data_IF_425286872779
#
_entry.id   IF_425286872779
#
_cell.length_a   1.000
_cell.length_b   1.000
_cell.length_c   1.000
_cell.angle_alpha   90.00
_cell.angle_beta   90.00
_cell.angle_gamma   90.00
#
_symmetry.space_group_name_H-M   'P 1'
#
loop_
_entity.id
_entity.type
_entity.pdbx_description
1 polymer ?
#
# COMPACT_ATOMS: atom_id res chain seq x y z
N UNK A 1 54.29 -33.82 26.18
CA UNK A 1 54.26 -33.17 25.15
C UNK A 1 53.04 -34.08 24.43
N UNK A 2 52.19 -33.00 24.24
CA UNK A 2 51.13 -32.61 23.26
C UNK A 2 50.49 -31.51 23.33
N UNK A 3 50.00 -31.51 22.16
CA UNK A 3 49.64 -29.84 22.23
C UNK A 3 48.26 -29.67 22.39
N UNK A 4 47.68 -28.27 22.93
CA UNK A 4 46.22 -28.00 22.90
C UNK A 4 46.54 -27.05 21.50
N UNK A 5 45.36 -27.55 20.75
CA UNK A 5 44.98 -27.13 19.61
C UNK A 5 43.73 -25.93 19.74
N UNK A 6 44.04 -24.44 20.08
CA UNK A 6 43.13 -23.65 20.11
C UNK A 6 43.33 -23.11 18.81
N UNK A 7 42.09 -23.29 18.01
CA UNK A 7 42.00 -22.75 16.91
C UNK A 7 40.51 -22.16 17.41
N UNK A 8 40.80 -20.42 17.41
CA UNK A 8 40.11 -19.35 17.93
C UNK A 8 38.66 -19.23 16.75
N UNK A 9 37.75 -19.12 17.17
CA UNK A 9 36.63 -18.85 16.01
C UNK A 9 36.56 -17.35 16.24
N UNK A 10 37.00 -17.35 14.69
CA UNK A 10 37.06 -15.23 14.57
C UNK A 10 35.51 -15.32 14.72
N UNK A 11 34.62 -14.32 15.44
CA UNK A 11 33.90 -13.76 15.45
C UNK A 11 33.52 -12.74 14.66
N UNK A 12 32.59 -12.65 13.02
CA UNK A 12 32.85 -11.25 12.06
C UNK A 12 31.48 -10.75 12.89
N UNK A 13 32.18 -9.81 13.92
CA UNK A 13 31.29 -8.62 14.22
C UNK A 13 30.77 -7.71 13.26
N UNK A 14 30.02 -7.47 12.67
CA UNK A 14 29.39 -6.88 11.44
C UNK A 14 28.05 -6.21 11.66
N UNK A 15 27.61 -5.63 12.64
CA UNK A 15 26.24 -5.26 13.15
C UNK A 15 26.58 -3.25 12.83
N UNK A 16 26.71 -3.34 11.36
CA UNK A 16 26.86 -1.79 11.28
C UNK A 16 25.19 -1.18 10.71
N UNK A 17 25.11 -0.15 11.40
CA UNK A 17 23.48 0.65 11.39
C UNK A 17 23.00 0.50 9.53
N UNK A 18 22.95 -0.20 9.19
CA UNK A 18 21.99 0.22 7.64
C UNK A 18 20.88 1.35 7.57
N UNK A 19 21.67 2.12 7.25
CA UNK A 19 20.96 3.80 7.16
C UNK A 19 20.29 3.81 6.08
N UNK A 20 19.38 3.10 5.51
CA UNK A 20 18.07 3.57 4.54
C UNK A 20 17.89 4.87 4.72
N UNK A 21 19.04 5.78 4.03
CA UNK A 21 18.59 6.87 3.13
C UNK A 21 17.83 6.78 1.63
N UNK A 22 16.63 6.80 2.05
CA UNK A 22 16.08 7.18 0.73
C UNK A 22 15.61 8.62 -0.25
N UNK A 23 17.01 9.15 -0.78
CA UNK A 23 16.75 10.02 -1.31
C UNK A 23 15.12 10.08 -2.54
N UNK A 24 14.58 10.57 -1.90
CA UNK A 24 13.11 11.10 -2.66
C UNK A 24 13.54 11.98 -4.32
N UNK A 25 12.71 11.24 -5.01
CA UNK A 25 11.58 12.13 -6.11
C UNK A 25 12.15 11.52 -7.55
N UNK A 26 10.80 11.35 -8.59
CA UNK A 26 9.78 12.16 -8.32
C UNK A 26 8.62 12.04 -9.15
N UNK A 27 7.64 10.69 -9.11
CA UNK A 27 6.77 10.35 -9.82
C UNK A 27 5.50 9.61 -9.25
N UNK A 28 4.69 10.51 -9.84
CA UNK A 28 3.22 9.87 -8.90
C UNK A 28 2.57 9.97 -7.65
N UNK A 29 3.45 10.53 -6.66
CA UNK A 29 3.59 10.77 -5.14
C UNK A 29 3.36 9.70 -4.27
N UNK A 30 4.53 8.25 -4.91
CA UNK A 30 5.00 7.05 -4.24
C UNK A 30 6.46 7.47 -3.90
N UNK A 31 7.23 6.88 -3.28
CA UNK A 31 8.53 6.70 -2.81
C UNK A 31 8.80 5.97 -4.26
N UNK A 32 10.38 6.26 -4.79
CA UNK A 32 11.09 5.19 -5.56
C UNK A 32 11.22 3.93 -4.68
N UNK A 33 10.66 2.33 -5.17
CA UNK A 33 10.47 1.25 -4.93
C UNK A 33 11.71 0.58 -5.38
N UNK A 34 12.52 -0.64 -4.94
CA UNK A 34 13.39 -1.88 -5.77
C UNK A 34 11.77 -2.41 -6.10
N UNK A 35 12.60 -3.61 -7.30
CA UNK A 35 11.18 -4.20 -7.58
C UNK A 35 10.90 -5.53 -7.04
N UNK A 36 11.79 -6.09 -5.84
CA UNK A 36 10.96 -6.74 -4.57
C UNK A 36 10.20 -5.61 -3.92
N UNK A 37 10.19 -4.39 -3.76
CA UNK A 37 9.62 -3.97 -2.94
C UNK A 37 7.88 -3.60 -4.04
N UNK A 38 8.07 -3.74 -4.94
CA UNK A 38 7.09 -3.47 -5.77
C UNK A 38 5.57 -4.46 -5.73
N UNK A 39 6.61 -6.27 -5.43
CA UNK A 39 6.00 -6.97 -5.71
C UNK A 39 4.84 -7.26 -3.95
N UNK A 40 5.24 -6.74 -3.20
CA UNK A 40 4.75 -6.26 -1.99
C UNK A 40 3.30 -5.81 -1.79
N UNK A 41 2.20 -6.30 -0.93
CA UNK A 41 0.88 -5.15 -0.46
C UNK A 41 1.36 -4.05 -0.46
N UNK A 42 0.53 -3.28 -1.27
CA UNK A 42 0.41 -1.62 -0.60
C UNK A 42 -0.07 -1.65 0.76
N UNK A 43 -0.96 -2.64 1.45
CA UNK A 43 -1.38 -2.06 2.62
C UNK A 43 -0.08 -2.29 3.83
N UNK A 44 1.01 -3.44 3.81
CA UNK A 44 2.20 -3.74 4.25
C UNK A 44 2.94 -1.85 4.54
N UNK A 45 3.03 -1.85 3.64
CA UNK A 45 4.21 -0.11 3.84
C UNK A 45 2.94 0.73 4.33
N UNK A 46 1.82 0.73 3.92
CA UNK A 46 0.54 1.81 4.16
C UNK A 46 -0.20 1.63 5.57
N UNK A 47 0.03 0.66 6.38
CA UNK A 47 -0.12 0.82 8.12
C UNK A 47 0.83 1.37 8.48
N UNK A 48 1.78 1.91 7.76
CA UNK A 48 3.23 2.23 8.84
C UNK A 48 3.29 3.56 8.17
N UNK A 49 3.08 4.10 6.84
CA UNK A 49 3.48 5.11 6.66
C UNK A 49 2.52 6.10 6.30
N UNK A 50 1.27 5.78 6.60
CA UNK A 50 -0.42 6.56 6.33
C UNK A 50 -1.33 5.69 7.18
N UNK A 51 -0.82 5.47 8.13
CA UNK A 51 -1.30 4.50 9.29
C UNK A 51 -3.20 4.94 9.36
N UNK A 52 -3.59 6.15 8.79
CA UNK A 52 -4.83 6.92 9.01
C UNK A 52 -5.53 6.30 7.70
N UNK A 53 -4.85 6.31 6.52
CA UNK A 53 -6.00 5.62 5.45
C UNK A 53 -5.67 4.16 5.37
N UNK A 54 -4.78 3.74 5.91
CA UNK A 54 -5.04 2.12 6.28
C UNK A 54 -6.16 1.88 7.31
N UNK A 55 -5.83 3.31 8.39
CA UNK A 55 -7.05 2.11 9.47
C UNK A 55 -8.57 2.57 8.44
N UNK A 56 -8.60 3.53 7.42
CA UNK A 56 -10.18 3.93 7.01
C UNK A 56 -10.29 2.60 6.15
N UNK A 57 -8.91 2.05 4.85
CA UNK A 57 -9.94 1.03 4.56
C UNK A 57 -9.52 -0.24 5.01
N UNK A 58 -8.77 -0.51 6.40
CA UNK A 58 -9.25 -1.56 7.05
C UNK A 58 -10.54 -1.89 7.75
N UNK A 59 -10.74 -0.56 8.30
CA UNK A 59 -12.48 -0.67 8.87
C UNK A 59 -13.68 -0.63 8.07
N UNK A 60 -13.37 -0.27 7.00
CA UNK A 60 -14.43 -0.41 5.54
C UNK A 60 -14.64 -1.67 5.47
N UNK A 61 -16.01 -1.54 4.55
CA UNK A 61 -16.20 -3.31 4.24
C UNK A 61 -15.30 -3.59 2.89
N UNK A 62 -15.00 -2.91 2.00
CA UNK A 62 -13.41 -3.29 0.88
C UNK A 62 -12.58 -3.93 1.40
N UNK A 63 -11.97 -3.46 3.25
CA UNK A 63 -11.25 -3.68 3.83
C UNK A 63 -10.88 -5.35 4.13
N UNK A 64 -12.63 -5.27 5.13
CA UNK A 64 -13.36 -6.47 5.97
C UNK A 64 -13.64 -7.20 4.54
N UNK A 65 -14.08 -7.15 3.37
CA UNK A 65 -13.78 -7.98 2.00
C UNK A 65 -13.11 -8.47 1.10
N UNK A 66 -11.31 -7.93 2.04
CA UNK A 66 -10.05 -8.34 1.36
C UNK A 66 -10.05 -7.33 -0.10
N UNK A 67 -10.68 -6.51 -0.52
CA UNK A 67 -10.88 -5.73 -1.57
C UNK A 67 -9.00 -5.08 -1.90
N UNK A 68 -8.27 -5.38 -2.09
CA UNK A 68 -6.85 -4.46 -2.07
C UNK A 68 -7.11 -3.35 -2.82
N UNK A 69 -6.00 -2.59 -1.96
CA UNK A 69 -5.98 -0.92 -2.94
C UNK A 69 -5.39 -1.30 -4.38
N UNK A 70 -4.96 -1.72 -4.72
CA UNK A 70 -4.74 -2.07 -6.01
C UNK A 70 -5.85 -2.51 -7.29
N UNK A 71 -6.65 -3.14 -6.87
CA UNK A 71 -8.57 -3.27 -7.71
C UNK A 71 -8.93 -1.59 -7.79
N UNK A 72 -8.60 -0.98 -7.16
CA UNK A 72 -8.98 0.78 -7.15
C UNK A 72 -8.11 1.33 -7.86
N UNK A 73 -6.60 1.88 -6.69
CA UNK A 73 -5.41 1.96 -7.52
C UNK A 73 -4.36 1.96 -8.55
N UNK A 74 -4.66 0.44 -9.35
CA UNK A 74 -4.09 0.41 -9.86
C UNK A 74 -2.41 -0.39 -9.01
N UNK A 75 -1.75 -1.04 -9.98
CA UNK A 75 -0.58 -1.64 -9.59
C UNK A 75 0.52 -0.36 -9.39
N UNK A 76 2.23 -0.94 -9.29
CA UNK A 76 2.68 0.47 -9.45
C UNK A 76 3.49 1.07 -10.37
N UNK A 77 3.01 0.11 -11.60
CA UNK A 77 3.51 0.50 -13.14
C UNK A 77 1.76 1.28 -13.40
N UNK A 78 1.27 1.45 -12.94
CA UNK A 78 0.05 2.36 -13.65
C UNK A 78 -0.93 2.55 -11.95
N UNK A 79 -0.47 3.08 -11.03
CA UNK A 79 -1.18 3.43 -10.21
C UNK A 79 -1.50 4.89 -10.22
N UNK A 80 -2.81 4.92 -9.72
CA UNK A 80 -3.15 6.46 -9.00
C UNK A 80 -3.65 6.65 -8.28
N UNK A 81 -3.28 7.80 -7.60
CA UNK A 81 -3.54 8.15 -6.24
C UNK A 81 -5.04 8.34 -5.82
N UNK A 82 -6.01 8.65 -6.68
CA UNK A 82 -7.21 9.26 -7.40
C UNK A 82 -7.65 8.29 -8.32
N UNK A 83 -8.74 6.81 -7.97
CA UNK A 83 -8.82 5.85 -8.74
C UNK A 83 -10.20 6.74 -9.82
N UNK A 84 -10.31 6.47 -10.97
CA UNK A 84 -11.36 6.43 -12.32
C UNK A 84 -12.74 6.26 -11.68
N UNK A 85 -14.05 6.81 -11.84
CA UNK A 85 -15.17 6.64 -11.48
C UNK A 85 -15.53 5.23 -11.77
N UNK A 86 -15.35 4.97 -13.09
CA UNK A 86 -15.48 3.44 -14.13
C UNK A 86 -15.11 2.48 -13.12
N UNK A 87 -13.45 2.59 -12.61
CA UNK A 87 -13.01 1.63 -11.51
C UNK A 87 -14.41 0.93 -10.41
N UNK A 88 -15.21 1.75 -10.30
CA UNK A 88 -16.02 1.22 -8.97
C UNK A 88 -17.11 0.55 -10.09
N UNK A 89 -17.46 0.56 -11.07
CA UNK A 89 -18.75 -0.43 -11.97
C UNK A 89 -18.13 -2.02 -12.22
N UNK A 90 -16.76 -1.86 -12.04
CA UNK A 90 -16.55 -3.59 -12.15
C UNK A 90 -17.38 -4.39 -10.84
N UNK A 91 -17.49 -3.71 -9.87
CA UNK A 91 -18.35 -4.43 -8.89
C UNK A 91 -19.57 -3.56 -8.41
N UNK A 92 -19.83 -2.56 -8.44
CA UNK A 92 -21.13 -1.86 -8.36
C UNK A 92 -21.46 -1.07 -9.39
N UNK A 93 -21.30 -1.70 -11.13
CA UNK A 93 -22.29 -0.96 -11.92
C UNK A 93 -23.78 -0.19 -11.82
N UNK A 94 -24.57 -1.07 -11.00
CA UNK A 94 -25.73 -0.56 -10.56
C UNK A 94 -25.87 0.94 -9.61
N UNK A 95 -24.64 1.31 -9.05
CA UNK A 95 -24.44 2.35 -8.36
C UNK A 95 -23.74 3.68 -9.34
N UNK A 96 -23.07 3.22 -10.25
CA UNK A 96 -22.61 3.54 -11.43
C UNK A 96 -23.54 4.03 -11.71
N UNK A 97 -24.60 4.13 -12.03
CA UNK A 97 -25.43 4.35 -13.46
C UNK A 97 -26.93 5.25 -12.72
N UNK A 98 -26.63 5.48 -11.04
CA UNK A 98 -27.59 6.43 -10.00
C UNK A 98 -26.72 7.30 -9.74
N UNK A 99 -25.22 7.50 -9.93
CA UNK A 99 -24.47 8.24 -10.00
C UNK A 99 -24.12 9.41 -10.46
N UNK A 100 -24.30 10.69 -10.27
CA UNK A 100 -24.97 11.80 -11.63
C UNK A 100 -23.09 11.73 -12.28
N UNK A 101 -23.14 11.99 -13.92
CA UNK A 101 -22.05 11.96 -14.50
C UNK A 101 -20.69 12.68 -14.22
N UNK A 102 -21.20 13.82 -13.69
CA UNK A 102 -20.50 15.05 -13.61
C UNK A 102 -19.65 14.68 -12.35
N UNK A 103 -20.71 13.99 -10.96
CA UNK A 103 -19.70 14.07 -10.06
C UNK A 103 -18.89 12.67 -9.41
N UNK A 104 -17.82 12.48 -9.07
CA UNK A 104 -17.46 11.50 -8.22
C UNK A 104 -18.16 10.65 -7.18
N UNK A 105 -18.03 9.61 -7.15
CA UNK A 105 -18.54 8.63 -6.01
C UNK A 105 -18.17 9.54 -4.59
N UNK A 106 -17.08 9.88 -4.18
CA UNK A 106 -16.45 10.19 -3.05
C UNK A 106 -16.99 11.49 -2.78
N UNK A 107 -17.39 12.32 -3.32
CA UNK A 107 -18.30 13.63 -3.60
C UNK A 107 -18.97 13.40 -1.90
N UNK A 108 -19.94 12.39 -2.36
CA UNK A 108 -21.02 11.58 -1.01
C UNK A 108 -20.77 10.89 -0.37
N UNK A 109 -19.85 9.95 -0.38
CA UNK A 109 -19.64 8.85 0.47
C UNK A 109 -18.06 9.30 1.13
N UNK A 110 -18.17 9.11 2.20
CA UNK A 110 -16.33 8.91 2.94
C UNK A 110 -15.43 8.21 2.03
N UNK A 111 -14.64 8.57 1.47
CA UNK A 111 -13.27 7.91 0.73
C UNK A 111 -12.41 6.68 1.51
N UNK A 112 -12.07 5.71 1.76
CA UNK A 112 -11.93 4.32 1.79
C UNK A 112 -12.68 3.57 3.01
N UNK A 113 -13.62 4.19 3.32
CA UNK A 113 -14.74 4.08 4.47
C UNK A 113 -16.16 3.15 3.32
N UNK A 114 -16.19 4.18 2.36
CA UNK A 114 -17.49 3.68 1.76
C UNK A 114 -19.04 3.29 2.45
N UNK A 115 -19.37 3.75 3.43
CA UNK A 115 -20.33 3.45 4.05
C UNK A 115 -21.94 4.12 3.20
N UNK A 116 -22.99 3.34 2.90
CA UNK A 116 -24.33 3.94 2.49
C UNK A 116 -24.58 4.37 3.65
N UNK A 117 -24.24 6.11 3.77
CA UNK A 117 -25.60 6.35 5.02
C UNK A 117 -26.86 5.96 4.64
N UNK A 118 -27.82 5.03 5.05
CA UNK A 118 -29.05 5.60 4.81
C UNK A 118 -29.41 5.72 5.34
#
# INVERSE_FOLDING_TARGET
MSVLLVVTVAHVSGAGPILFGSAAAKDGGHPQLTEQEKLRPCSECHQIETPEIYDEWYNSRHGLGMVKCYQCHGTYENMLTVPEKSTCGFCHNGALEKCPADKPCWQCHAVHTFKVKK
#
